data_IF_286765992369
#
_entry.id   IF_286765992369
#
_cell.length_a   1.000
_cell.length_b   1.000
_cell.length_c   1.000
_cell.angle_alpha   90.00
_cell.angle_beta   90.00
_cell.angle_gamma   90.00
#
_symmetry.space_group_name_H-M   'P 1'
#
loop_
_entity.id
_entity.type
_entity.pdbx_description
1 polymer ?
#
# COMPACT_ATOMS: atom_id res chain seq x y z
N UNK A 1 -14.77 -40.32 0.72
CA UNK A 1 -15.49 -39.17 1.21
C UNK A 1 -13.95 -38.46 1.64
N UNK A 2 -12.65 -37.91 1.11
CA UNK A 2 -11.74 -37.76 1.44
C UNK A 2 -11.76 -36.64 2.17
N UNK A 3 -11.32 -36.15 3.18
CA UNK A 3 -10.91 -34.99 3.98
C UNK A 3 -9.64 -34.84 4.11
N UNK A 4 -9.63 -33.36 3.31
CA UNK A 4 -8.20 -32.93 2.77
C UNK A 4 -7.99 -32.75 4.73
N UNK A 5 -6.85 -32.78 4.73
CA UNK A 5 -6.28 -32.18 5.99
C UNK A 5 -5.23 -31.00 5.70
N UNK A 6 -5.93 -29.78 6.01
CA UNK A 6 -5.16 -28.48 5.91
C UNK A 6 -4.16 -28.16 7.07
N UNK A 7 -3.05 -28.70 7.13
CA UNK A 7 -2.34 -28.73 7.82
C UNK A 7 -1.70 -27.16 8.00
N UNK A 8 -2.05 -26.73 9.80
CA UNK A 8 -1.51 -25.47 10.03
C UNK A 8 -0.38 -24.84 9.33
N UNK A 9 -1.05 -23.70 8.90
CA UNK A 9 -0.04 -22.78 8.46
C UNK A 9 1.15 -22.19 9.35
N UNK A 10 2.34 -22.37 9.59
CA UNK A 10 3.47 -22.25 10.36
C UNK A 10 2.98 -20.30 10.85
N UNK A 11 2.91 -20.31 11.92
CA UNK A 11 2.67 -18.69 12.82
C UNK A 11 4.50 -18.37 11.67
N UNK A 12 5.22 -18.95 11.52
CA UNK A 12 6.56 -17.88 11.33
C UNK A 12 6.37 -18.11 9.85
N UNK A 13 5.79 -18.40 8.71
CA UNK A 13 5.46 -18.15 7.58
C UNK A 13 4.26 -17.33 7.42
N UNK A 14 3.71 -16.77 7.79
CA UNK A 14 2.63 -15.45 8.47
C UNK A 14 3.59 -14.77 8.67
N UNK A 15 4.83 -14.69 9.49
CA UNK A 15 5.40 -13.48 9.80
C UNK A 15 6.28 -13.24 8.76
N UNK A 16 6.95 -14.07 8.49
CA UNK A 16 7.26 -13.97 6.71
C UNK A 16 6.91 -13.25 5.38
N UNK A 17 5.86 -13.66 5.84
CA UNK A 17 5.51 -12.72 4.70
C UNK A 17 5.06 -11.70 5.12
N UNK A 18 4.46 -11.43 6.09
CA UNK A 18 4.57 -9.70 6.57
C UNK A 18 5.44 -9.21 7.01
N UNK A 19 6.78 -9.67 7.17
CA UNK A 19 7.90 -9.41 7.27
C UNK A 19 8.46 -9.27 5.71
N UNK A 20 8.20 -9.47 4.43
CA UNK A 20 8.64 -9.24 3.34
C UNK A 20 7.33 -7.91 2.86
N UNK A 21 6.42 -8.03 3.65
CA UNK A 21 5.43 -7.05 2.95
C UNK A 21 6.04 -5.81 3.77
N UNK A 22 6.46 -6.00 5.09
CA UNK A 22 6.90 -4.63 5.95
C UNK A 22 8.81 -4.50 5.39
N UNK A 23 9.23 -5.13 4.56
CA UNK A 23 10.73 -4.61 4.54
C UNK A 23 10.78 -4.15 3.42
N UNK A 24 9.36 -3.53 3.16
CA UNK A 24 10.15 -3.19 1.50
C UNK A 24 10.10 -1.63 1.81
N UNK A 25 11.13 -1.04 1.32
CA UNK A 25 10.93 0.77 1.67
C UNK A 25 10.19 1.53 1.11
N UNK A 26 9.54 2.29 2.28
CA UNK A 26 8.76 2.77 2.00
C UNK A 26 9.12 4.02 0.17
N UNK A 27 10.16 4.20 0.28
CA UNK A 27 10.77 5.42 -1.03
C UNK A 27 11.20 4.75 -2.32
N UNK A 28 10.77 3.08 -2.59
CA UNK A 28 11.00 2.59 -3.42
C UNK A 28 9.98 2.53 -4.19
N UNK A 29 10.01 3.04 -5.27
CA UNK A 29 8.80 3.13 -6.54
C UNK A 29 8.62 1.64 -7.14
N UNK A 30 7.97 0.84 -7.19
CA UNK A 30 7.77 -0.80 -7.85
C UNK A 30 7.67 0.01 -9.30
N UNK A 31 7.83 -0.98 -10.06
CA UNK A 31 7.57 -1.10 -11.38
C UNK A 31 6.29 -0.82 -12.45
N UNK A 32 5.48 -1.74 -11.36
CA UNK A 32 3.83 -1.50 -11.75
C UNK A 32 3.10 0.40 -11.34
N UNK A 33 4.04 1.26 -10.66
CA UNK A 33 3.59 2.31 -10.03
C UNK A 33 3.89 3.36 -11.23
N UNK A 34 2.78 4.01 -11.68
CA UNK A 34 2.55 5.07 -12.24
C UNK A 34 0.86 5.69 -11.68
N UNK A 35 1.28 7.01 -12.96
CA UNK A 35 0.37 8.24 -12.19
C UNK A 35 -1.15 7.98 -12.64
N UNK A 36 -1.54 7.13 -13.40
CA UNK A 36 -2.71 6.32 -13.48
C UNK A 36 -3.48 5.16 -12.83
N UNK A 37 -2.72 5.14 -11.32
CA UNK A 37 -2.94 3.53 -11.27
C UNK A 37 -4.25 4.14 -10.39
N UNK A 38 -5.51 3.30 -10.65
CA UNK A 38 -6.88 3.29 -9.95
C UNK A 38 -6.55 2.68 -8.84
N UNK A 39 -6.80 3.66 -7.46
CA UNK A 39 -6.83 2.89 -6.02
C UNK A 39 -7.86 2.14 -5.89
N UNK A 40 -9.40 2.37 -6.24
CA UNK A 40 -10.47 1.72 -6.72
C UNK A 40 -11.09 1.72 -7.47
N UNK A 41 -12.10 0.56 -7.78
CA UNK A 41 -12.99 0.88 -9.10
C UNK A 41 -14.21 1.15 -8.74
N UNK A 42 -14.12 1.59 -7.29
CA UNK A 42 -15.56 2.28 -6.99
C UNK A 42 -15.60 3.49 -6.55
N UNK A 43 -16.67 4.30 -7.01
CA UNK A 43 -16.77 5.64 -7.44
C UNK A 43 -17.07 5.92 -5.56
N UNK A 44 -17.03 7.25 -5.20
CA UNK A 44 -17.00 7.48 -3.65
C UNK A 44 -18.12 8.23 -3.52
N UNK A 45 -19.44 7.54 -3.26
CA UNK A 45 -20.81 8.18 -3.16
C UNK A 45 -20.90 8.45 -1.40
N UNK A 46 -22.20 9.05 -1.00
CA UNK A 46 -22.08 9.24 0.20
C UNK A 46 -22.62 8.23 1.04
N UNK A 47 -23.00 7.02 0.37
CA UNK A 47 -23.55 5.92 1.23
C UNK A 47 -22.30 5.03 1.31
N UNK A 48 -21.35 4.89 0.44
CA UNK A 48 -20.26 3.93 0.51
C UNK A 48 -18.81 4.13 0.74
N UNK A 49 -18.98 5.77 1.73
CA UNK A 49 -17.82 5.85 2.15
C UNK A 49 -16.67 5.11 3.01
N UNK A 50 -17.37 4.53 3.67
CA UNK A 50 -16.80 3.06 4.79
C UNK A 50 -15.72 2.03 3.69
N UNK A 51 -16.60 1.57 2.64
CA UNK A 51 -16.20 0.69 1.98
C UNK A 51 -15.01 1.15 0.76
N UNK A 52 -15.23 2.31 -0.12
CA UNK A 52 -14.30 3.13 -0.23
C UNK A 52 -13.10 3.67 -0.04
N UNK A 53 -13.26 3.65 1.94
CA UNK A 53 -11.78 4.08 2.52
C UNK A 53 -10.91 3.20 2.52
N UNK A 54 -11.56 1.83 3.09
CA UNK A 54 -10.93 0.53 2.83
C UNK A 54 -10.43 -0.24 1.86
N UNK A 55 -10.87 0.09 1.03
CA UNK A 55 -10.51 -0.15 -0.32
C UNK A 55 -9.53 0.80 -1.14
N UNK A 56 -9.69 2.07 -1.02
CA UNK A 56 -8.40 2.90 -0.98
C UNK A 56 -6.90 2.86 0.27
N UNK A 57 -7.07 2.41 1.49
CA UNK A 57 -6.33 2.15 2.75
C UNK A 57 -5.69 0.39 1.62
N UNK A 58 -6.52 -0.04 1.86
CA UNK A 58 -5.74 -1.77 1.15
C UNK A 58 -4.71 -1.61 -0.23
N UNK A 59 -5.96 -0.82 -1.00
CA UNK A 59 -4.77 -0.79 -2.29
C UNK A 59 -3.22 0.24 -2.13
N UNK A 60 -3.47 1.24 -0.86
CA UNK A 60 -2.21 1.92 -0.64
C UNK A 60 -1.35 1.18 0.25
N UNK A 61 -2.07 0.70 1.12
CA UNK A 61 -1.27 -0.55 1.87
C UNK A 61 -0.08 -1.93 1.28
N UNK A 62 -0.80 -2.49 -0.06
CA UNK A 62 0.08 -3.54 -0.77
C UNK A 62 0.84 -2.80 -1.70
N UNK A 63 0.82 -1.08 -1.87
CA UNK A 63 2.09 -0.91 -2.73
C UNK A 63 3.46 0.31 -0.98
N UNK A 64 2.65 -0.31 0.30
CA UNK A 64 3.46 0.46 1.41
C UNK A 64 3.77 2.06 1.29
N UNK A 65 2.59 2.91 0.46
CA UNK A 65 2.40 4.13 0.42
C UNK A 65 1.29 4.69 1.25
N UNK A 66 0.62 3.99 2.28
CA UNK A 66 -0.50 4.27 3.36
C UNK A 66 -0.07 5.60 4.27
N UNK A 67 1.31 5.51 4.37
CA UNK A 67 2.14 5.79 4.90
C UNK A 67 2.56 7.33 4.62
N UNK A 68 2.48 7.94 3.62
CA UNK A 68 2.19 9.24 3.09
C UNK A 68 0.82 9.75 2.95
N UNK A 69 0.00 9.04 3.00
CA UNK A 69 -1.52 9.67 3.28
C UNK A 69 -1.56 10.01 4.54
N UNK A 70 -0.91 9.00 5.66
CA UNK A 70 -1.52 9.21 7.26
C UNK A 70 -0.62 10.56 7.41
N UNK A 71 0.28 10.72 6.93
CA UNK A 71 1.10 11.75 7.69
C UNK A 71 2.52 11.17 8.12
N UNK A 72 2.38 9.63 8.68
CA UNK A 72 3.41 8.61 9.76
C UNK A 72 4.69 9.00 8.93
N UNK A 73 4.54 9.24 7.44
CA UNK A 73 5.74 9.44 6.80
C UNK A 73 6.34 10.80 6.50
N UNK A 74 7.17 11.67 7.40
CA UNK A 74 7.65 13.13 6.39
C UNK A 74 8.39 13.17 5.78
N UNK A 75 8.02 14.01 4.80
CA UNK A 75 9.35 14.26 4.02
C UNK A 75 11.08 14.61 4.64
N UNK A 76 12.11 13.57 4.56
CA UNK A 76 12.91 13.65 5.01
C UNK A 76 13.92 15.06 4.64
N UNK A 77 14.99 15.52 5.83
CA UNK A 77 15.81 16.57 5.49
C UNK A 77 17.19 16.23 4.77
N UNK A 78 17.45 14.90 4.05
CA UNK A 78 18.54 14.46 3.23
C UNK A 78 18.12 14.73 1.93
N UNK A 79 18.75 15.26 1.07
CA UNK A 79 18.24 15.82 -0.58
C UNK A 79 17.81 14.52 -1.19
N UNK A 80 18.79 13.17 -0.92
CA UNK A 80 18.56 12.19 -1.84
C UNK A 80 17.43 11.53 -2.09
N UNK A 81 16.99 11.13 -0.17
CA UNK A 81 15.74 10.94 0.28
C UNK A 81 14.90 11.34 0.04
N UNK A 82 15.04 13.04 -0.07
CA UNK A 82 13.81 13.63 -0.49
C UNK A 82 13.11 13.96 -1.88
N UNK A 83 14.26 13.92 -2.64
CA UNK A 83 13.84 13.56 -3.82
C UNK A 83 13.08 12.20 -4.11
N UNK A 84 13.51 11.14 -3.66
CA UNK A 84 12.64 9.77 -3.54
C UNK A 84 11.35 9.75 -2.98
N UNK A 85 10.92 11.22 -2.28
CA UNK A 85 9.88 11.19 -1.59
C UNK A 85 9.19 11.74 -2.48
N UNK A 86 9.61 13.06 -2.36
CA UNK A 86 8.54 13.44 -3.72
C UNK A 86 8.37 13.16 -4.53
N UNK A 87 9.02 11.74 -5.44
CA UNK A 87 8.65 11.56 -6.50
C UNK A 87 7.60 9.88 -6.03
N UNK A 88 7.49 9.28 -4.67
CA UNK A 88 6.78 8.97 -4.29
C UNK A 88 4.88 9.35 -3.79
N UNK A 89 4.90 10.80 -3.57
CA UNK A 89 3.86 11.44 -2.84
C UNK A 89 3.49 12.07 -4.38
N UNK A 90 4.07 12.80 -5.43
CA UNK A 90 3.98 13.09 -6.55
C UNK A 90 2.81 11.71 -7.33
N UNK A 91 3.42 9.80 -7.09
CA UNK A 91 2.67 8.87 -7.00
C UNK A 91 1.63 8.94 -6.65
N UNK A 92 1.04 9.16 -5.07
CA UNK A 92 -0.07 9.27 -4.10
C UNK A 92 -1.19 10.17 -4.69
N UNK A 93 -0.58 11.17 -4.65
CA UNK A 93 -1.67 12.66 -5.35
C UNK A 93 -1.78 12.48 -6.79
N UNK A 94 -1.28 11.47 -7.42
CA UNK A 94 -1.79 11.61 -9.04
C UNK A 94 -2.66 10.33 -9.46
N UNK A 95 -2.48 10.10 -8.21
CA UNK A 95 -3.85 8.28 -8.60
C UNK A 95 -4.90 8.67 -8.93
N UNK A 96 -5.42 7.83 -9.55
CA UNK A 96 -6.92 8.10 -10.16
C UNK A 96 -8.19 7.57 -8.96
N UNK A 97 -8.63 7.97 -8.22
CA UNK A 97 -9.90 7.60 -7.01
C UNK A 97 -10.98 7.20 -8.21
#
# INVERSE_FOLDING_TARGET
MNQAQISPISTHDVLNSAAIFLNSDPLQLHHSDHPNFVLTTNLLTPGNYHHWRRSVEISLLAKNKIKFVNGDFPRPLDHVMATQWDRCDGMVKYNVI
#
